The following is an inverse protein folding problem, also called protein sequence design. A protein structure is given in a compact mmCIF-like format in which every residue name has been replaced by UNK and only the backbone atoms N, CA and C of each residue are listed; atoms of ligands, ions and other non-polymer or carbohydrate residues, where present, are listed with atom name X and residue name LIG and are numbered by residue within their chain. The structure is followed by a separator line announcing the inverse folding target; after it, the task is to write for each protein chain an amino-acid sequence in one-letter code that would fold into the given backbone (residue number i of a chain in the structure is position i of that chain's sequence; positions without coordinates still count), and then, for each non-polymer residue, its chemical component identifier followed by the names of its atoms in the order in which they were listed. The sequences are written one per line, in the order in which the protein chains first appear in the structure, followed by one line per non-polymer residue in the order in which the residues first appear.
data_IF_968241257831
#
_entry.id   IF_968241257831
#
_cell.length_a   1.000
_cell.length_b   1.000
_cell.length_c   1.000
_cell.angle_alpha   90.00
_cell.angle_beta   90.00
_cell.angle_gamma   90.00
#
_symmetry.space_group_name_H-M   'P 1'
#
loop_
_entity.id
_entity.type
_entity.pdbx_description
1 polymer ?
#
# COMPACT_ATOMS: atom_id res chain seq x y z
N UNK A 1 -1.11 14.79 -3.41
CA UNK A 1 -1.07 14.14 -4.67
C UNK A 1 -2.21 13.62 -5.07
N UNK A 2 -2.74 13.85 -6.27
CA UNK A 2 -4.34 12.92 -6.42
C UNK A 2 -3.87 11.63 -6.90
N UNK A 3 -5.02 11.04 -6.95
CA UNK A 3 -5.12 9.28 -7.47
C UNK A 3 -4.10 9.66 -9.07
N UNK A 4 -4.93 10.28 -9.96
CA UNK A 4 -4.26 10.39 -11.55
C UNK A 4 -3.40 11.00 -11.50
N UNK A 5 -2.41 11.69 -10.80
CA UNK A 5 -1.02 12.21 -10.76
C UNK A 5 -0.05 11.02 -9.70
N UNK A 6 -0.55 10.45 -9.39
CA UNK A 6 -0.03 9.12 -9.26
C UNK A 6 0.46 8.37 -10.13
N UNK A 7 -0.58 7.67 -10.63
CA UNK A 7 -1.00 7.14 -12.14
C UNK A 7 0.10 7.71 -13.19
N UNK A 8 -0.03 8.72 -13.22
CA UNK A 8 0.66 9.14 -14.35
C UNK A 8 2.47 9.80 -13.81
N UNK A 9 2.88 9.74 -12.76
CA UNK A 9 4.17 9.70 -12.08
C UNK A 9 4.30 8.12 -12.76
N UNK A 10 3.70 7.10 -11.98
CA UNK A 10 4.30 5.19 -12.03
C UNK A 10 4.70 5.19 -14.05
N UNK A 11 3.02 5.66 -14.26
CA UNK A 11 3.39 5.13 -15.60
C UNK A 11 3.96 5.61 -16.88
N UNK A 12 4.36 7.27 -16.95
CA UNK A 12 4.82 7.72 -17.13
C UNK A 12 4.38 8.15 -18.68
N UNK A 13 4.80 7.99 -19.68
CA UNK A 13 3.90 8.45 -21.48
C UNK A 13 3.25 6.81 -21.47
N UNK A 14 2.97 6.08 -20.85
CA UNK A 14 1.93 4.67 -21.31
C UNK A 14 0.81 5.84 -21.95
N UNK A 15 0.10 4.88 -22.73
CA UNK A 15 -1.52 5.27 -22.97
C UNK A 15 -2.44 4.82 -22.51
N UNK A 16 -3.33 4.92 -21.92
CA UNK A 16 -4.86 4.40 -21.42
C UNK A 16 -4.86 3.20 -21.90
N UNK A 17 -4.86 2.49 -23.34
CA UNK A 17 -5.07 1.24 -23.71
C UNK A 17 -3.72 0.28 -22.91
N UNK A 18 -2.60 0.88 -23.32
CA UNK A 18 -1.53 0.00 -22.48
C UNK A 18 -1.98 -0.24 -21.11
N UNK A 19 -2.07 0.76 -20.18
CA UNK A 19 -2.23 0.59 -18.72
C UNK A 19 -2.75 -0.47 -18.30
N UNK A 20 -4.21 -0.47 -19.24
CA UNK A 20 -5.54 -0.97 -19.33
C UNK A 20 -5.13 -2.59 -19.72
N UNK A 21 -4.56 -3.11 -20.25
CA UNK A 21 -3.98 -4.39 -20.50
C UNK A 21 -2.90 -4.44 -19.66
N UNK A 22 -2.11 -3.58 -19.05
CA UNK A 22 -1.21 -4.44 -18.00
C UNK A 22 -1.68 -4.57 -17.07
N UNK A 23 -2.75 -3.70 -16.48
CA UNK A 23 -3.48 -4.07 -15.23
C UNK A 23 -4.90 -5.33 -15.26
N UNK A 24 -4.97 -5.54 -16.67
CA UNK A 24 -5.94 -6.48 -16.86
C UNK A 24 -7.72 -6.03 -16.83
N UNK A 25 -7.80 -4.88 -16.82
CA UNK A 25 -9.13 -4.26 -16.39
C UNK A 25 -9.31 -3.45 -17.75
N UNK A 26 -10.46 -3.00 -18.08
CA UNK A 26 -11.64 -2.43 -19.28
C UNK A 26 -10.69 -0.64 -19.67
N UNK A 27 -10.80 -0.44 -20.79
CA UNK A 27 -9.81 0.78 -20.44
C UNK A 27 -10.56 1.90 -20.12
N UNK A 28 -12.00 2.12 -19.98
CA UNK A 28 -12.90 2.70 -19.52
C UNK A 28 -12.72 2.86 -18.61
N UNK A 29 -12.23 2.07 -17.20
CA UNK A 29 -11.64 2.20 -16.00
C UNK A 29 -10.97 3.04 -16.11
N UNK A 30 -9.50 2.90 -16.67
CA UNK A 30 -8.33 3.50 -16.57
C UNK A 30 -9.01 4.99 -16.97
N UNK A 31 -9.79 5.35 -17.76
CA UNK A 31 -10.34 6.40 -17.95
C UNK A 31 -10.96 7.37 -17.01
N UNK A 32 -12.08 7.06 -16.25
CA UNK A 32 -13.23 7.03 -15.14
C UNK A 32 -11.68 7.67 -13.89
N UNK A 33 -10.75 7.49 -14.34
CA UNK A 33 -9.47 7.58 -13.23
C UNK A 33 -9.31 9.07 -13.15
N UNK A 34 -9.14 9.68 -13.60
CA UNK A 34 -8.87 11.11 -13.67
C UNK A 34 -9.60 11.93 -13.31
N UNK A 35 -10.82 11.85 -12.78
CA UNK A 35 -12.03 11.76 -12.45
C UNK A 35 -12.71 11.04 -10.91
N UNK A 36 -12.67 10.38 -11.09
CA UNK A 36 -12.96 9.47 -10.21
C UNK A 36 -11.98 8.40 -9.67
N UNK A 37 -12.01 8.32 -7.81
CA UNK A 37 -11.30 7.47 -7.07
C UNK A 37 -11.53 6.07 -7.78
N UNK A 38 -10.59 5.25 -8.22
CA UNK A 38 -11.28 3.51 -8.19
C UNK A 38 -11.47 2.95 -6.75
N UNK A 39 -12.29 2.07 -7.36
CA UNK A 39 -12.49 0.54 -5.98
C UNK A 39 -10.67 -0.13 -6.19
N UNK A 40 -10.79 -0.38 -4.48
CA UNK A 40 -9.59 -0.90 -3.78
C UNK A 40 -8.84 -1.72 -4.69
N UNK A 41 -9.82 -2.94 -5.23
CA UNK A 41 -9.32 -3.78 -5.97
C UNK A 41 -8.33 -3.63 -7.40
N UNK A 42 -8.67 -2.80 -7.64
CA UNK A 42 -8.12 -1.82 -9.03
C UNK A 42 -7.04 -0.96 -9.01
N UNK A 43 -7.06 -0.50 -7.39
CA UNK A 43 -5.49 0.01 -7.05
C UNK A 43 -5.09 -1.01 -7.24
N UNK A 44 -5.06 -1.66 -5.81
CA UNK A 44 -4.08 -2.77 -5.83
C UNK A 44 -3.65 -4.08 -6.83
N UNK A 45 -4.77 -4.28 -8.26
CA UNK A 45 -4.24 -4.84 -9.61
C UNK A 45 -3.38 -3.82 -10.08
N UNK A 46 -3.52 -2.62 -9.94
CA UNK A 46 -2.40 -1.67 -10.60
C UNK A 46 -1.44 -1.18 -10.21
N UNK A 47 -1.27 -1.41 -8.75
CA UNK A 47 0.16 -1.77 -8.21
C UNK A 47 0.85 -2.89 -8.24
N UNK A 48 0.09 -3.81 -8.26
CA UNK A 48 0.79 -4.97 -8.73
C UNK A 48 1.67 -4.96 -9.96
N UNK A 49 0.74 -4.54 -11.05
CA UNK A 49 1.31 -5.04 -12.59
C UNK A 49 2.56 -3.34 -12.91
N UNK A 50 2.55 -2.64 -11.73
CA UNK A 50 3.56 -1.91 -12.01
C UNK A 50 4.93 -2.19 -10.83
N UNK A 51 4.65 -3.13 -10.04
CA UNK A 51 5.41 -3.09 -9.08
C UNK A 51 6.07 -2.27 -7.64
N UNK A 52 4.89 -1.43 -7.18
CA UNK A 52 4.59 -0.97 -6.55
C UNK A 52 3.94 -1.48 -5.08
N UNK A 53 4.42 -0.93 -4.02
CA UNK A 53 3.82 -1.59 -2.81
C UNK A 53 1.97 -1.44 -2.59
N UNK A 54 0.93 -2.48 -2.84
CA UNK A 54 0.03 -1.76 -2.88
C UNK A 54 -0.35 -1.21 -1.75
N UNK A 55 0.01 -0.80 -0.66
CA UNK A 55 -0.20 0.12 0.31
C UNK A 55 -0.05 2.02 0.32
N UNK A 56 1.14 2.02 -0.96
CA UNK A 56 1.41 3.36 -1.49
C UNK A 56 0.43 3.64 -2.39
N UNK A 57 0.06 2.90 -3.47
CA UNK A 57 -1.09 3.29 -3.89
C UNK A 57 -2.36 3.22 -3.15
N UNK A 58 -2.23 2.76 -2.50
CA UNK A 58 -3.95 3.01 -1.75
C UNK A 58 -3.65 4.38 -1.20
N UNK A 59 -2.79 4.45 -0.40
CA UNK A 59 -2.75 5.89 0.39
C UNK A 59 -2.95 6.94 -0.88
N UNK A 60 -2.32 6.77 -2.12
CA UNK A 60 -2.44 7.72 -2.94
C UNK A 60 -3.86 8.05 -3.78
N UNK A 61 -4.18 6.75 -3.77
CA UNK A 61 -5.75 6.99 -3.99
C UNK A 61 -6.92 7.52 -2.52
N UNK A 62 -6.27 7.91 -1.49
CA UNK A 62 -6.94 8.19 -0.86
C UNK A 62 -7.83 7.72 0.08
N UNK A 63 -7.97 6.15 -0.17
CA UNK A 63 -8.45 4.74 0.49
C UNK A 63 -7.99 4.45 1.46
N UNK A 64 -6.72 4.93 1.93
CA UNK A 64 -6.17 4.65 3.83
C UNK A 64 -5.58 5.99 4.32
N UNK A 65 -5.18 6.70 4.95
CA UNK A 65 -4.77 7.47 5.90
C UNK A 65 -3.53 7.07 6.34
N UNK A 66 -2.65 7.75 6.68
CA UNK A 66 -0.65 7.61 7.97
C UNK A 66 -1.55 7.08 8.86
N UNK A 67 -2.44 7.33 9.30
CA UNK A 67 -2.95 7.07 10.56
C UNK A 67 -3.07 5.37 10.25
N UNK A 68 -4.22 5.15 9.46
CA UNK A 68 -4.62 3.47 9.29
C UNK A 68 -3.33 2.88 9.64
N UNK A 69 -2.42 3.59 8.66
CA UNK A 69 -1.06 2.24 8.82
C UNK A 69 -0.34 2.31 9.86
N UNK A 70 0.15 3.50 10.50
CA UNK A 70 0.80 3.67 12.19
C UNK A 70 -0.14 2.60 12.92
N UNK A 71 -1.89 2.23 13.06
CA UNK A 71 -2.57 1.36 13.51
C UNK A 71 -1.96 -0.47 13.08
N UNK A 72 -1.33 -0.37 12.17
CA UNK A 72 -0.98 -1.56 11.89
C UNK A 72 0.54 -2.33 12.40
N UNK A 73 0.07 -2.58 14.14
CA UNK A 73 0.88 -3.91 14.46
C UNK A 73 -0.52 -5.06 14.36
N UNK A 74 0.17 -5.83 12.80
CA UNK A 74 -0.37 -7.04 13.26
C UNK A 74 -0.02 -7.79 14.07
N UNK A 75 -0.62 -8.34 14.98
CA UNK A 75 -0.67 -9.13 16.12
C UNK A 75 0.11 -10.53 15.14
N UNK A 76 1.20 -10.42 15.44
CA UNK A 76 2.04 -11.93 14.55
C UNK A 76 0.94 -12.80 15.86
N UNK A 77 0.37 -13.94 15.35
CA UNK A 77 -0.23 -15.31 16.21
C UNK A 77 1.71 -15.45 16.81
N UNK A 78 1.66 -15.34 18.19
CA UNK A 78 3.06 -16.11 18.53
C UNK A 78 3.11 -17.62 18.50
N UNK A 79 2.35 -18.27 18.43
CA UNK A 79 2.05 -20.04 18.31
C UNK A 79 2.44 -20.11 17.13
N UNK A 80 2.48 -19.58 15.78
CA UNK A 80 2.87 -19.83 14.86
C UNK A 80 4.59 -19.70 14.47
N UNK A 81 4.74 -18.77 15.37
CA UNK A 81 6.65 -18.37 15.33
C UNK A 81 7.71 -19.51 16.11
N UNK A 82 8.63 -19.81 15.27
CA UNK A 82 9.50 -20.51 15.81
C UNK A 82 10.32 -19.62 17.19
N UNK A 83 10.94 -20.53 17.63
CA UNK A 83 11.62 -19.99 18.80
C UNK A 83 12.22 -18.74 18.74
N UNK A 84 13.22 -18.97 17.63
CA UNK A 84 14.47 -17.99 16.86
C UNK A 84 13.68 -16.60 17.02
N UNK A 85 12.06 -16.62 15.95
CA UNK A 85 11.67 -15.49 15.53
C UNK A 85 11.04 -14.90 16.62
N UNK A 86 10.81 -15.73 18.09
CA UNK A 86 10.14 -15.51 19.24
C UNK A 86 11.11 -14.23 19.72
N UNK A 87 11.97 -15.18 19.86
CA UNK A 87 13.45 -14.26 20.65
C UNK A 87 13.69 -12.72 20.00
N UNK A 88 13.83 -12.73 18.65
CA UNK A 88 13.85 -11.28 17.53
C UNK A 88 12.52 -10.50 18.06
N UNK A 89 11.53 -10.92 17.79
CA UNK A 89 10.29 -10.11 18.20
C UNK A 89 10.25 -9.94 19.58
N UNK A 90 10.61 -10.06 20.69
CA UNK A 90 11.27 -9.86 22.19
C UNK A 90 11.91 -8.76 22.15
N UNK A 91 12.64 -8.83 21.30
CA UNK A 91 13.98 -7.89 21.34
C UNK A 91 13.36 -6.47 20.53
N UNK A 92 12.19 -7.12 19.19
CA UNK A 92 11.79 -5.88 18.62
C UNK A 92 10.96 -5.23 19.49
N UNK A 93 10.36 -5.48 20.60
CA UNK A 93 9.05 -4.96 20.86
C UNK A 93 9.74 -4.37 22.81
N UNK A 94 10.92 -5.22 23.09
CA UNK A 94 11.71 -4.22 23.58
C UNK A 94 12.30 -2.79 23.93
N UNK A 95 12.44 -2.47 22.26
CA UNK A 95 13.29 -1.48 21.87
C UNK A 95 12.39 -0.10 21.66
N UNK A 96 11.27 -0.66 21.18
CA UNK A 96 9.83 -0.29 20.76
C UNK A 96 9.24 0.79 22.38
N UNK A 97 9.20 -0.13 23.15
CA UNK A 97 9.05 -0.16 24.58
C UNK A 97 9.89 1.18 25.06
N UNK A 98 11.15 1.19 24.84
CA UNK A 98 12.39 1.86 25.49
C UNK A 98 11.74 3.33 24.52
N UNK A 99 11.40 3.52 23.49
CA UNK A 99 11.27 4.92 22.68
C UNK A 99 10.33 5.43 22.72
N UNK A 100 8.91 4.83 23.07
CA UNK A 100 7.67 5.44 23.29
C UNK A 100 8.09 5.93 25.16
N UNK A 101 9.09 5.43 25.87
CA UNK A 101 9.93 5.94 27.35
C UNK A 101 9.97 7.30 27.37
N UNK A 102 11.49 7.34 26.04
CA UNK A 102 11.68 8.35 25.59
C UNK A 102 10.92 9.54 24.99
N UNK A 103 9.89 9.23 24.54
CA UNK A 103 8.68 10.67 23.89
C UNK A 103 7.86 10.81 24.80
N UNK A 104 7.48 10.75 25.67
CA UNK A 104 6.43 10.91 27.12
C UNK A 104 7.08 12.02 27.71
#
# INVERSE_FOLDING_TARGET
MSWWEYVQKITGAASQPAIAERVGIAQSSVNRWKTVIPKSENVIAFAKAYNRPPLEALLAAGLVSEEDIELTQVPRDYAEMTAEELVTEMGRIAAEMRRRIEED
#
